data_IF_308941172910
#
_entry.id   IF_308941172910
#
_cell.length_a   1.000
_cell.length_b   1.000
_cell.length_c   1.000
_cell.angle_alpha   90.00
_cell.angle_beta   90.00
_cell.angle_gamma   90.00
#
_symmetry.space_group_name_H-M   'P 1'
#
loop_
_entity.id
_entity.type
_entity.pdbx_description
1 polymer ?
#
# COMPACT_ATOMS: atom_id res chain seq x y z
N UNK A 1 -10.29 29.83 -15.45
CA UNK A 1 -9.35 29.79 -14.53
C UNK A 1 -8.43 28.07 -14.30
N UNK A 2 -9.61 27.13 -14.31
CA UNK A 2 -9.38 25.83 -14.18
C UNK A 2 -8.20 25.18 -14.91
N UNK A 3 -8.25 25.22 -16.50
CA UNK A 3 -7.57 24.63 -16.96
C UNK A 3 -5.83 24.75 -17.15
N UNK A 4 -5.46 25.73 -16.41
CA UNK A 4 -4.00 26.12 -15.81
C UNK A 4 -3.85 25.28 -14.79
N UNK A 5 -4.87 25.41 -13.68
CA UNK A 5 -4.25 24.40 -12.57
C UNK A 5 -4.71 22.53 -13.16
N UNK A 6 -4.99 22.37 -13.86
CA UNK A 6 -5.10 21.10 -14.17
C UNK A 6 -3.72 20.61 -15.39
N UNK A 7 -3.38 21.87 -16.11
CA UNK A 7 -2.35 21.30 -17.07
C UNK A 7 -1.25 21.24 -15.77
N UNK A 8 -1.11 22.29 -14.91
CA UNK A 8 0.05 22.17 -14.04
C UNK A 8 0.24 20.93 -12.73
N UNK A 9 -0.79 20.21 -13.03
CA UNK A 9 -1.54 18.56 -12.15
C UNK A 9 -0.66 17.86 -12.91
N UNK A 10 -1.13 18.06 -14.17
CA UNK A 10 -0.36 16.62 -15.03
C UNK A 10 0.35 16.86 -15.45
N UNK A 11 1.34 18.02 -15.65
CA UNK A 11 3.08 17.97 -15.64
C UNK A 11 3.98 17.42 -14.62
N UNK A 12 2.73 17.84 -13.10
CA UNK A 12 3.66 17.03 -11.85
C UNK A 12 3.24 15.52 -12.31
N UNK A 13 2.70 14.69 -12.32
CA UNK A 13 2.11 13.59 -12.48
C UNK A 13 3.22 13.07 -13.87
N UNK A 14 3.53 13.82 -14.82
CA UNK A 14 3.84 13.08 -15.83
C UNK A 14 5.09 12.22 -16.34
N UNK A 15 5.47 12.45 -15.23
CA UNK A 15 6.84 11.07 -14.70
C UNK A 15 6.71 10.23 -13.33
N UNK A 16 5.51 10.14 -13.06
CA UNK A 16 4.97 10.07 -11.63
C UNK A 16 4.31 8.34 -11.86
N UNK A 17 4.26 7.16 -10.70
CA UNK A 17 3.84 6.20 -10.47
C UNK A 17 2.52 6.41 -9.59
N UNK A 18 1.22 6.42 -9.61
CA UNK A 18 0.41 6.13 -8.71
C UNK A 18 1.05 5.05 -7.56
N UNK A 19 1.34 5.23 -6.33
CA UNK A 19 1.42 4.01 -5.36
C UNK A 19 0.72 3.87 -4.02
N UNK A 20 -0.33 4.92 -3.56
CA UNK A 20 -1.22 4.43 -2.78
C UNK A 20 -2.48 5.28 -3.26
N UNK A 21 -3.97 4.68 -3.46
CA UNK A 21 -4.80 5.00 -3.93
C UNK A 21 -5.88 4.65 -2.94
N UNK A 22 -6.47 5.48 -2.19
CA UNK A 22 -7.33 4.88 -1.16
C UNK A 22 -8.53 5.68 -0.64
N UNK A 23 -9.22 5.04 -0.04
CA UNK A 23 -10.32 6.37 1.02
C UNK A 23 -10.57 5.76 2.40
N UNK A 24 -10.14 6.94 2.86
CA UNK A 24 -10.32 7.66 3.73
C UNK A 24 -11.74 7.33 4.60
N UNK A 25 -11.72 6.69 6.21
CA UNK A 25 -13.42 6.57 6.48
C UNK A 25 -13.85 7.82 6.85
N UNK A 26 -13.51 8.75 6.82
CA UNK A 26 -13.95 10.13 6.56
C UNK A 26 -14.96 10.62 4.92
N UNK A 27 -14.65 9.46 3.97
CA UNK A 27 -14.72 9.50 2.21
C UNK A 27 -13.99 10.05 1.59
N UNK A 28 -12.94 10.80 2.34
CA UNK A 28 -11.88 11.26 1.36
C UNK A 28 -11.00 10.24 0.25
N UNK A 29 -10.59 10.98 -1.20
CA UNK A 29 -9.82 9.72 -1.64
C UNK A 29 -8.34 10.40 -1.27
N UNK A 30 -7.27 9.72 -1.23
CA UNK A 30 -6.03 9.81 -0.52
C UNK A 30 -4.92 8.84 -1.78
N UNK A 31 -4.38 9.96 -1.95
CA UNK A 31 -3.25 9.16 -3.67
C UNK A 31 -1.91 10.03 -3.07
N UNK A 32 -1.21 8.96 -3.30
CA UNK A 32 0.36 9.11 -3.06
C UNK A 32 1.34 8.56 -4.26
N UNK A 33 2.18 10.02 -4.98
CA UNK A 33 2.67 9.56 -5.83
C UNK A 33 4.11 9.61 -5.68
N UNK A 34 4.80 8.57 -6.43
CA UNK A 34 6.52 9.18 -6.49
C UNK A 34 7.11 8.56 -7.63
N UNK A 35 7.98 8.62 -8.01
CA UNK A 35 9.04 8.22 -9.31
C UNK A 35 8.88 6.89 -9.75
N UNK A 36 9.37 5.74 -8.48
CA UNK A 36 9.84 4.79 -7.89
C UNK A 36 8.84 4.02 -6.53
N UNK A 37 9.24 2.71 -6.80
CA UNK A 37 9.01 2.30 -5.20
C UNK A 37 10.07 1.27 -5.70
N UNK A 38 10.77 0.91 -4.53
CA UNK A 38 10.52 1.56 -2.78
C UNK A 38 11.31 2.93 -3.12
N UNK A 39 10.68 3.69 -2.20
CA UNK A 39 11.35 5.00 -2.21
C UNK A 39 12.23 5.09 -0.81
N UNK A 40 12.67 6.08 -1.17
CA UNK A 40 14.63 6.17 -0.38
C UNK A 40 14.08 7.50 0.63
N UNK A 41 14.51 7.65 1.56
CA UNK A 41 14.43 8.67 2.34
C UNK A 41 15.18 9.43 1.94
N UNK A 42 14.63 10.91 2.11
CA UNK A 42 15.58 12.15 1.88
C UNK A 42 15.79 12.23 0.19
N UNK A 43 15.80 11.05 -0.76
CA UNK A 43 16.38 11.21 -1.76
C UNK A 43 15.29 11.72 -3.25
N UNK A 44 13.98 10.45 -2.75
CA UNK A 44 12.55 10.48 -3.71
C UNK A 44 11.89 11.75 -3.11
N UNK A 45 11.60 12.45 -4.39
CA UNK A 45 10.16 13.52 -4.42
C UNK A 45 8.64 12.49 -4.44
N UNK A 46 7.79 12.98 -3.43
CA UNK A 46 6.41 12.62 -3.52
C UNK A 46 5.59 13.63 -3.80
N UNK A 47 4.23 13.06 -4.08
CA UNK A 47 3.16 14.19 -4.35
C UNK A 47 2.04 13.21 -3.43
N UNK A 48 1.32 14.18 -2.29
CA UNK A 48 0.33 13.83 -1.77
C UNK A 48 -0.87 14.34 -2.15
N UNK A 49 -1.79 14.05 -2.59
CA UNK A 49 -3.11 14.48 -2.88
C UNK A 49 -4.25 14.35 -2.28
N UNK A 50 -5.04 15.14 -2.26
CA UNK A 50 -6.50 14.80 -1.40
C UNK A 50 -7.71 15.13 -2.14
N UNK A 51 -9.05 14.37 -2.43
CA UNK A 51 -9.59 14.59 -3.02
C UNK A 51 -11.08 14.22 -2.13
N UNK A 52 -11.70 15.36 -1.85
CA UNK A 52 -13.25 15.60 -1.32
C UNK A 52 -14.24 14.46 -1.66
N UNK A 53 -14.89 14.59 -1.41
CA UNK A 53 -16.78 14.25 -1.55
C UNK A 53 -17.23 15.38 -2.90
N UNK A 54 -16.95 17.02 -2.68
CA UNK A 54 -17.16 17.43 -3.70
C UNK A 54 -16.44 17.14 -4.82
N UNK A 55 -15.47 16.09 -5.02
CA UNK A 55 -14.43 15.82 -6.05
C UNK A 55 -13.46 16.89 -6.52
N UNK A 56 -13.19 17.86 -5.47
CA UNK A 56 -12.06 18.90 -5.78
C UNK A 56 -10.76 18.06 -4.94
N UNK A 57 -9.90 18.01 -6.09
CA UNK A 57 -8.47 17.36 -5.93
C UNK A 57 -7.68 18.74 -4.90
N UNK A 58 -7.57 18.35 -4.38
CA UNK A 58 -5.92 18.90 -3.61
C UNK A 58 -4.77 18.57 -3.30
N UNK A 59 -3.53 19.24 -3.91
CA UNK A 59 -2.31 19.09 -3.18
C UNK A 59 -2.02 19.32 -1.85
N UNK A 60 -1.67 18.24 -1.27
CA UNK A 60 -1.43 17.84 0.30
C UNK A 60 -0.14 18.43 0.52
N UNK A 61 0.70 17.67 -0.28
CA UNK A 61 2.36 17.89 -0.20
C UNK A 61 2.52 17.39 -1.43
N UNK A 62 4.22 18.68 -1.37
CA UNK A 62 5.36 18.32 -2.41
C UNK A 62 6.88 18.49 -1.96
N UNK A 63 7.28 17.63 -1.77
CA UNK A 63 8.21 17.55 -1.95
C UNK A 63 9.32 16.30 -0.95
N UNK A 64 10.53 16.33 -0.47
CA UNK A 64 11.09 14.69 -0.34
C UNK A 64 10.42 14.00 0.48
N UNK A 65 10.24 12.63 0.44
CA UNK A 65 10.03 11.52 1.23
C UNK A 65 11.01 11.80 2.80
N UNK A 66 10.76 12.63 3.73
CA UNK A 66 11.26 12.20 4.41
C UNK A 66 10.97 11.27 6.00
N UNK A 67 11.29 11.24 6.75
CA UNK A 67 10.89 10.08 7.65
C UNK A 67 9.75 10.61 8.64
N UNK A 68 9.87 12.18 8.86
CA UNK A 68 8.54 12.85 9.24
C UNK A 68 7.03 12.19 8.37
N UNK A 69 7.53 12.57 7.14
CA UNK A 69 6.67 11.91 5.91
C UNK A 69 6.30 10.45 6.08
N UNK A 70 6.91 9.61 6.08
CA UNK A 70 6.92 8.09 6.28
C UNK A 70 6.02 8.11 7.02
N UNK A 71 6.36 9.33 8.29
CA UNK A 71 5.55 8.48 9.81
C UNK A 71 3.93 8.78 9.59
N UNK A 72 3.56 9.73 9.15
CA UNK A 72 2.35 10.49 8.71
C UNK A 72 1.47 9.65 7.93
N UNK A 73 2.22 9.11 6.56
CA UNK A 73 2.10 7.91 5.86
C UNK A 73 1.38 6.60 6.52
N UNK A 74 2.33 6.14 7.81
CA UNK A 74 2.07 4.93 8.68
C UNK A 74 1.10 5.03 9.46
N UNK A 75 0.94 6.28 10.17
CA UNK A 75 0.25 6.20 11.00
C UNK A 75 -1.30 6.40 10.57
N UNK A 76 -1.06 7.40 8.95
CA UNK A 76 -2.57 7.30 8.49
C UNK A 76 -3.46 6.03 7.43
N UNK A 77 -2.25 5.23 7.51
CA UNK A 77 -2.40 4.09 6.59
C UNK A 77 -2.07 2.64 7.14
N UNK A 78 -1.94 2.79 8.48
CA UNK A 78 -2.25 1.65 9.50
C UNK A 78 -3.70 1.53 10.15
N UNK A 79 -3.88 -0.02 9.69
CA UNK A 79 -5.10 -0.42 10.53
C UNK A 79 -4.28 -1.00 12.40
N UNK A 80 -5.06 -0.57 13.59
CA UNK A 80 -4.08 -0.99 14.27
C UNK A 80 -2.87 0.05 15.00
N UNK A 81 -1.85 -0.32 15.49
CA UNK A 81 -0.92 0.39 15.88
C UNK A 81 0.69 0.20 16.26
N UNK A 82 1.25 0.79 16.75
CA UNK A 82 2.56 0.48 17.41
C UNK A 82 2.74 1.33 18.95
N UNK A 83 3.03 0.65 19.89
CA UNK A 83 2.56 1.12 21.53
C UNK A 83 3.87 1.06 22.33
N UNK A 84 4.92 0.88 21.57
CA UNK A 84 6.06 1.08 22.27
C UNK A 84 7.31 -0.31 21.43
N UNK A 85 8.42 -0.35 22.32
CA UNK A 85 9.21 -1.36 22.11
C UNK A 85 9.85 -2.23 23.02
N UNK A 86 9.88 -3.46 22.80
CA UNK A 86 9.82 -4.74 23.72
C UNK A 86 11.40 -4.65 24.65
N UNK A 87 11.74 -5.14 25.53
CA UNK A 87 13.05 -5.65 26.19
C UNK A 87 14.35 -5.26 24.93
N UNK A 88 13.79 -6.27 23.84
CA UNK A 88 14.82 -6.90 22.77
C UNK A 88 15.47 -5.61 21.50
N UNK A 89 14.22 -4.31 21.90
CA UNK A 89 14.68 -3.63 20.83
C UNK A 89 13.38 -3.71 19.44
N UNK A 90 12.39 -4.63 19.90
CA UNK A 90 11.35 -4.89 18.61
C UNK A 90 10.41 -4.15 19.12
N UNK A 91 9.24 -3.87 18.27
CA UNK A 91 7.83 -2.78 17.56
C UNK A 91 6.67 -3.94 18.58
N UNK A 92 6.23 -3.09 19.75
CA UNK A 92 5.16 -3.70 19.87
C UNK A 92 3.59 -3.37 19.33
N UNK A 93 3.25 -4.31 18.56
CA UNK A 93 2.28 -4.02 17.39
C UNK A 93 0.64 -4.41 18.13
N UNK A 94 -0.31 -3.61 18.35
CA UNK A 94 -1.45 -3.34 18.63
C UNK A 94 -2.43 -3.72 17.55
N UNK A 95 -3.44 -4.32 17.54
CA UNK A 95 -4.08 -4.96 16.74
C UNK A 95 -5.62 -3.99 16.58
N UNK A 96 -5.95 -3.25 15.27
CA UNK A 96 -6.83 -2.86 15.55
C UNK A 96 -8.08 -3.33 14.47
N UNK A 97 -9.27 -3.38 14.47
CA UNK A 97 -10.69 -3.44 14.12
C UNK A 97 -10.86 -3.84 12.19
N UNK A 98 -11.04 -4.57 11.87
CA UNK A 98 -11.89 -4.84 10.31
C UNK A 98 -13.01 -5.20 9.91
N UNK A 99 -13.33 -5.86 9.03
CA UNK A 99 -14.50 -6.00 8.58
C UNK A 99 -14.79 -7.60 9.64
N UNK A 100 -14.02 -8.42 10.03
CA UNK A 100 -14.49 -9.59 9.96
C UNK A 100 -13.53 -10.05 10.97
N UNK A 101 -12.49 -9.02 12.15
CA UNK A 101 -11.60 -9.55 13.02
C UNK A 101 -10.83 -8.20 13.23
N UNK A 102 -9.41 -8.76 13.79
CA UNK A 102 -8.48 -8.07 14.35
C UNK A 102 -7.61 -7.89 14.09
N UNK A 103 -6.59 -6.89 12.97
CA UNK A 103 -5.32 -6.93 12.43
C UNK A 103 -4.74 -6.06 12.98
N UNK A 104 -3.11 -6.23 12.47
CA UNK A 104 -2.13 -5.29 12.28
C UNK A 104 -1.99 -5.16 10.97
N UNK A 105 -2.64 -3.85 10.21
CA UNK A 105 -2.22 -3.73 8.58
C UNK A 105 -1.90 -2.44 8.31
N UNK A 106 -0.68 -2.77 8.11
CA UNK A 106 0.27 -1.08 7.36
C UNK A 106 0.23 -1.54 6.09
N UNK A 107 -0.67 -0.50 4.80
CA UNK A 107 -0.45 -0.54 3.83
C UNK A 107 0.64 0.29 2.75
N UNK A 108 1.22 1.62 3.66
CA UNK A 108 2.20 2.04 3.17
C UNK A 108 3.25 1.60 3.01
N UNK A 109 3.59 0.94 4.23
CA UNK A 109 4.80 -0.51 4.42
C UNK A 109 4.71 -1.55 3.30
N UNK A 110 3.44 -2.23 2.88
CA UNK A 110 3.36 -3.08 1.83
C UNK A 110 3.66 -2.28 0.42
N UNK A 111 2.33 -0.65 0.38
CA UNK A 111 2.79 -0.75 -1.04
C UNK A 111 4.05 0.14 -1.72
N UNK A 112 4.53 0.68 -0.23
CA UNK A 112 6.16 1.03 -0.56
C UNK A 112 7.36 -0.14 -0.85
N UNK A 113 6.75 -1.21 -0.36
CA UNK A 113 7.87 -2.30 -0.56
C UNK A 113 8.64 -2.36 0.56
N UNK A 114 8.54 -1.77 1.49
CA UNK A 114 8.90 -1.84 2.82
C UNK A 114 9.78 -3.16 3.59
N UNK A 115 10.86 -3.38 4.17
CA UNK A 115 10.81 -4.93 4.68
C UNK A 115 10.16 -4.84 6.17
N UNK A 116 9.59 -3.30 6.47
CA UNK A 116 9.58 -3.08 7.31
C UNK A 116 7.76 -4.55 7.72
N UNK A 117 7.35 -4.69 8.88
CA UNK A 117 6.30 -5.23 9.41
C UNK A 117 4.77 -4.41 8.71
N UNK A 118 4.03 -5.04 7.90
CA UNK A 118 2.67 -4.45 6.63
C UNK A 118 1.83 -5.16 7.33
N UNK A 119 1.61 -6.59 7.69
CA UNK A 119 0.69 -7.54 8.46
C UNK A 119 0.70 -8.24 9.82
N UNK A 120 -0.15 -8.68 10.26
CA UNK A 120 -0.16 -9.52 11.81
C UNK A 120 -1.56 -10.15 12.03
N UNK A 121 -1.47 -11.20 11.63
CA UNK A 121 -2.99 -11.63 11.55
C UNK A 121 -3.63 -11.90 12.46
N UNK A 122 -5.15 -11.81 13.08
CA UNK A 122 -5.59 -12.27 14.68
C UNK A 122 -5.06 -13.46 15.06
N UNK A 123 -5.21 -14.56 14.51
CA UNK A 123 -5.00 -15.69 15.63
C UNK A 123 -3.72 -16.35 15.46
N UNK A 124 -2.69 -15.15 15.14
CA UNK A 124 -1.39 -15.66 15.41
C UNK A 124 -0.49 -14.29 15.69
N UNK A 125 0.68 -14.41 16.07
CA UNK A 125 1.60 -13.13 16.32
C UNK A 125 2.69 -13.46 15.29
N UNK A 126 2.73 -13.99 14.36
CA UNK A 126 3.83 -14.10 12.88
C UNK A 126 3.71 -12.87 12.18
N UNK A 127 4.60 -12.05 12.51
CA UNK A 127 4.81 -10.66 11.45
C UNK A 127 4.80 -11.28 9.70
N UNK A 128 4.63 -10.36 9.09
CA UNK A 128 4.72 -10.35 7.61
C UNK A 128 5.27 -9.22 7.40
N UNK A 129 6.01 -9.33 6.34
CA UNK A 129 6.39 -7.80 5.66
C UNK A 129 6.12 -8.08 3.95
N UNK A 130 6.23 -7.20 3.07
CA UNK A 130 5.79 -7.00 1.92
C UNK A 130 6.45 -8.64 0.93
N UNK A 131 8.06 -8.65 1.29
CA UNK A 131 8.55 -9.82 0.49
C UNK A 131 7.83 -11.00 1.18
N UNK A 132 7.46 -11.17 2.26
CA UNK A 132 6.43 -12.65 3.05
C UNK A 132 5.41 -12.79 1.91
N UNK A 133 4.72 -11.72 1.72
CA UNK A 133 3.32 -12.25 0.82
C UNK A 133 3.74 -12.29 -0.88
N UNK A 134 5.05 -11.63 -1.36
CA UNK A 134 5.49 -12.51 -2.49
C UNK A 134 6.03 -13.29 -2.38
N UNK A 135 6.62 -14.39 -1.29
CA UNK A 135 6.82 -15.64 -1.51
C UNK A 135 6.28 -16.26 -1.08
N UNK A 136 4.95 -16.11 -0.49
CA UNK A 136 3.70 -16.62 -0.76
C UNK A 136 2.71 -17.01 -2.21
N UNK A 137 2.48 -15.44 -2.77
CA UNK A 137 1.74 -15.40 -3.88
C UNK A 137 2.32 -15.59 -5.26
N UNK A 138 4.19 -15.10 -5.20
CA UNK A 138 4.75 -15.53 -6.45
C UNK A 138 4.64 -14.81 -7.63
N UNK A 139 3.26 -13.90 -7.38
CA UNK A 139 3.30 -12.61 -8.30
C UNK A 139 2.67 -11.38 -7.75
N UNK A 140 3.06 -10.41 -8.04
CA UNK A 140 2.43 -9.19 -7.37
C UNK A 140 1.15 -8.76 -7.43
N UNK A 141 0.18 -8.57 -8.35
CA UNK A 141 -1.20 -8.33 -8.38
C UNK A 141 -1.84 -9.58 -7.68
N UNK A 142 -1.22 -11.01 -7.58
CA UNK A 142 -1.58 -11.98 -6.49
C UNK A 142 -1.56 -11.74 -5.19
N UNK A 143 -0.36 -11.19 -4.94
CA UNK A 143 -0.34 -10.40 -3.09
C UNK A 143 -0.99 -9.55 -3.36
N UNK A 144 -0.84 -8.36 -4.17
CA UNK A 144 -1.56 -7.09 -3.91
C UNK A 144 -3.09 -8.02 -3.28
N UNK A 145 -3.94 -8.50 -4.24
CA UNK A 145 -5.01 -8.79 -3.86
C UNK A 145 -5.31 -9.75 -2.70
N UNK A 146 -4.09 -10.27 -2.07
CA UNK A 146 -4.16 -10.85 -0.57
C UNK A 146 -3.84 -10.00 0.26
N UNK A 147 -3.21 -9.18 -0.12
CA UNK A 147 -2.89 -8.28 1.23
C UNK A 147 -4.03 -7.27 1.26
N UNK A 148 -4.75 -6.68 -0.02
CA UNK A 148 -5.79 -6.49 0.11
C UNK A 148 -7.51 -6.69 1.13
N UNK A 149 -7.60 -7.94 0.46
CA UNK A 149 -8.40 -8.53 1.27
C UNK A 149 -8.64 -9.19 2.43
N UNK A 150 -7.34 -10.29 2.64
CA UNK A 150 -6.58 -10.44 4.09
C UNK A 150 -7.53 -9.90 5.34
N UNK A 151 -8.43 -10.36 5.95
CA UNK A 151 -9.31 -9.55 7.10
C UNK A 151 -9.13 -9.91 8.35
N UNK A 152 -8.69 -11.02 8.68
CA UNK A 152 -8.25 -11.87 9.69
C UNK A 152 -7.04 -13.25 9.84
N UNK A 153 -8.09 -13.64 8.90
CA UNK A 153 -6.86 -14.67 8.75
C UNK A 153 -4.95 -14.55 8.04
N UNK A 154 -4.39 -16.03 8.13
CA UNK A 154 -3.19 -15.60 7.95
C UNK A 154 -3.17 -15.66 6.10
N UNK A 155 -1.86 -14.70 6.07
CA UNK A 155 -1.86 -14.84 4.22
C UNK A 155 -1.72 -15.88 3.25
N UNK A 156 -1.51 -17.02 3.81
CA UNK A 156 -1.44 -18.56 3.14
C UNK A 156 -2.88 -18.75 3.18
N UNK A 157 -3.62 -18.88 4.59
CA UNK A 157 -4.94 -19.15 4.55
C UNK A 157 -5.99 -18.79 3.42
N UNK A 158 -5.98 -17.06 3.03
CA UNK A 158 -6.56 -16.49 2.60
C UNK A 158 -5.91 -16.97 0.74
N UNK A 159 -5.26 -16.76 0.53
CA UNK A 159 -4.28 -17.55 -0.94
C UNK A 159 -4.74 -18.83 -1.10
N UNK A 160 -4.67 -19.54 -0.25
CA UNK A 160 -5.53 -20.99 -0.63
C UNK A 160 -7.14 -20.84 -0.98
N UNK A 161 -7.73 -20.08 -0.28
CA UNK A 161 -8.96 -19.62 -0.42
C UNK A 161 -9.12 -19.01 -2.18
N UNK A 162 -8.33 -18.12 -2.33
CA UNK A 162 -7.94 -17.48 -3.68
C UNK A 162 -7.85 -18.34 -4.85
N UNK A 163 -7.06 -19.26 -4.50
CA UNK A 163 -6.80 -20.39 -5.26
C UNK A 163 -7.85 -21.08 -5.86
N UNK A 164 -8.89 -21.14 -4.68
CA UNK A 164 -10.10 -22.25 -4.73
C UNK A 164 -11.17 -21.68 -5.77
N UNK A 165 -10.68 -20.15 -6.10
CA UNK A 165 -11.28 -19.65 -7.00
C UNK A 165 -10.33 -19.46 -8.36
N UNK A 166 -10.43 -20.78 -9.32
CA UNK A 166 -9.79 -21.08 -9.98
C UNK A 166 -9.69 -19.65 -11.50
N UNK A 167 -11.13 -19.35 -11.48
CA UNK A 167 -11.58 -18.64 -12.58
C UNK A 167 -10.31 -17.08 -12.41
N UNK A 168 -11.00 -16.45 -11.51
CA UNK A 168 -10.22 -15.47 -10.63
C UNK A 168 -8.65 -15.33 -10.84
N UNK A 169 -8.32 -16.84 -10.11
CA UNK A 169 -6.93 -16.51 -9.96
C UNK A 169 -5.92 -16.90 -11.09
N UNK A 170 -6.46 -17.46 -12.49
CA UNK A 170 -5.99 -17.45 -13.69
C UNK A 170 -6.25 -15.94 -14.17
N UNK A 171 -6.86 -15.28 -13.85
CA UNK A 171 -7.19 -14.01 -14.31
C UNK A 171 -6.33 -13.35 -13.38
N UNK A 172 -5.91 -13.13 -12.77
CA UNK A 172 -4.74 -12.01 -11.58
C UNK A 172 -3.14 -12.47 -12.55
N UNK A 173 -3.05 -13.89 -12.59
CA UNK A 173 -1.99 -14.59 -13.37
C UNK A 173 -2.22 -13.82 -14.75
N UNK A 174 -2.57 -13.87 -15.22
CA UNK A 174 -2.52 -13.33 -16.94
C UNK A 174 -2.22 -11.68 -16.73
N UNK A 175 -3.20 -11.00 -16.20
CA UNK A 175 -2.80 -9.82 -15.83
C UNK A 175 -1.23 -9.22 -15.45
N UNK A 176 -0.90 -10.14 -14.40
CA UNK A 176 0.78 -9.71 -13.72
C UNK A 176 1.60 -10.05 -14.90
N UNK A 177 1.46 -11.66 -15.90
CA UNK A 177 2.40 -11.48 -16.88
C UNK A 177 2.50 -10.35 -18.19
N UNK A 178 1.16 -9.75 -18.24
CA UNK A 178 1.01 -8.79 -19.07
C UNK A 178 1.83 -7.27 -18.85
N UNK A 179 1.95 -7.23 -17.45
CA UNK A 179 2.17 -5.65 -17.11
C UNK A 179 3.95 -6.09 -17.01
N UNK A 180 4.48 -7.47 -16.36
CA UNK A 180 5.84 -7.58 -16.85
C UNK A 180 6.62 -7.39 -18.09
N UNK A 181 5.31 -7.95 -19.74
CA UNK A 181 5.81 -7.95 -20.83
C UNK A 181 5.96 -6.08 -20.80
N UNK A 182 5.13 -5.46 -20.62
CA UNK A 182 4.79 -3.59 -20.93
C UNK A 182 6.10 -3.42 -20.17
N UNK A 183 6.53 -3.73 -19.00
CA UNK A 183 7.68 -2.36 -18.63
C UNK A 183 9.08 -2.81 -19.32
N UNK A 184 9.03 -4.47 -19.80
CA UNK A 184 10.49 -4.93 -20.70
C UNK A 184 10.37 -4.21 -21.58
N UNK A 185 9.60 -3.88 -22.62
CA UNK A 185 9.19 -2.88 -24.09
C UNK A 185 8.95 -1.44 -23.71
N UNK A 186 9.30 -0.92 -22.36
CA UNK A 186 9.42 0.44 -22.32
C UNK A 186 10.49 1.15 -21.50
N UNK A 187 11.50 -0.23 -21.53
CA UNK A 187 13.13 0.53 -21.04
C UNK A 187 14.02 0.33 -22.50
#
# INVERSE_FOLDING_TARGET
>A
MDNVKFNKINTMLEKKRLIVDTILPNGNIFQVYGRKVPLELGKDEILIFKRGMDQKETLFYQGLYTKEVKRVLDEMLTIGGITGIDRYGEPIYERGTTEQGFVYKNMWAYLNHSDEVCYIPELSDDPYCYRDFMNICGYEKVADEVFSTVDWQSPEAYFNELQEDEDYYNQLIKDSRKEITVDERSR
#
